data_IF_298445857923
#
_entry.id   IF_298445857923
#
_cell.length_a   1.000
_cell.length_b   1.000
_cell.length_c   1.000
_cell.angle_alpha   90.00
_cell.angle_beta   90.00
_cell.angle_gamma   90.00
#
_symmetry.space_group_name_H-M   'P 1'
#
loop_
_entity.id
_entity.type
_entity.pdbx_description
1 polymer ?
#
# COMPACT_ATOMS: atom_id res chain seq x y z
N UNK A 1 -1.33 -0.03 -21.41
CA UNK A 1 -0.95 -0.93 -20.70
C UNK A 1 -0.09 -0.32 -19.54
N UNK A 2 0.20 -0.30 -18.45
CA UNK A 2 0.98 0.00 -17.33
C UNK A 2 2.23 0.48 -17.86
N UNK A 3 2.99 -0.78 -18.43
CA UNK A 3 3.99 -0.31 -19.13
C UNK A 3 4.33 0.86 -20.09
N UNK A 4 3.49 1.17 -20.91
CA UNK A 4 3.14 2.49 -21.87
C UNK A 4 3.18 3.57 -20.79
N UNK A 5 3.44 3.61 -19.64
CA UNK A 5 3.56 4.94 -18.35
C UNK A 5 5.07 4.88 -18.04
N UNK A 6 5.81 3.95 -18.42
CA UNK A 6 7.20 3.86 -17.92
C UNK A 6 7.88 4.55 -18.66
N UNK A 7 8.68 5.03 -18.25
CA UNK A 7 9.88 6.31 -18.22
C UNK A 7 10.69 6.49 -17.51
N UNK A 8 12.01 7.08 -17.46
CA UNK A 8 12.90 7.27 -16.41
C UNK A 8 12.73 8.75 -15.81
N UNK A 9 13.13 8.21 -14.42
CA UNK A 9 12.76 9.40 -13.88
C UNK A 9 11.66 9.49 -13.35
N UNK A 10 10.65 8.15 -13.58
CA UNK A 10 9.17 8.41 -12.73
C UNK A 10 8.98 7.58 -12.13
N UNK A 11 8.13 7.98 -11.22
CA UNK A 11 7.15 6.48 -10.48
C UNK A 11 5.59 6.74 -11.11
N UNK A 12 4.90 5.12 -11.30
CA UNK A 12 3.94 5.25 -11.74
C UNK A 12 3.60 4.60 -10.45
N UNK A 13 1.98 5.40 -10.46
CA UNK A 13 1.10 4.72 -9.33
C UNK A 13 0.09 4.45 -9.98
N UNK A 14 -0.79 2.80 -9.25
CA UNK A 14 -1.67 2.68 -9.94
C UNK A 14 -2.90 2.00 -8.70
N UNK A 15 -3.77 3.37 -8.84
CA UNK A 15 -4.99 3.29 -8.50
C UNK A 15 -5.72 1.90 -7.94
N UNK A 16 -6.24 1.27 -7.88
CA UNK A 16 -6.86 -0.27 -7.99
C UNK A 16 -8.09 -0.05 -7.39
N UNK A 17 -9.43 -0.60 -8.04
CA UNK A 17 -10.19 -1.01 -7.19
C UNK A 17 -10.32 -2.46 -6.78
N UNK A 18 -11.32 -1.85 -5.56
CA UNK A 18 -10.96 -3.06 -4.41
C UNK A 18 -11.34 -4.17 -4.68
N UNK A 19 -10.63 -5.66 -4.68
CA UNK A 19 -11.02 -6.76 -4.80
C UNK A 19 -9.60 -6.88 -5.85
N UNK A 20 -9.63 -8.18 -6.14
CA UNK A 20 -8.51 -8.78 -6.67
C UNK A 20 -7.93 -8.97 -8.36
N UNK A 21 -9.37 -8.34 -9.03
CA UNK A 21 -9.50 -8.49 -10.23
C UNK A 21 -8.19 -7.81 -11.29
N UNK A 22 -7.57 -7.05 -10.51
CA UNK A 22 -6.67 -6.14 -11.24
C UNK A 22 -5.08 -7.10 -11.12
N UNK A 23 -5.20 -8.06 -9.76
CA UNK A 23 -4.03 -8.95 -9.89
C UNK A 23 -3.63 -9.55 -10.45
N UNK A 24 -5.37 -10.67 -10.98
CA UNK A 24 -5.36 -11.47 -11.77
C UNK A 24 -4.66 -10.98 -13.01
N UNK A 25 -4.92 -10.26 -13.79
CA UNK A 25 -4.61 -9.94 -14.75
C UNK A 25 -3.01 -8.75 -15.01
N UNK A 26 -2.56 -9.39 -13.71
CA UNK A 26 -0.74 -8.57 -13.52
C UNK A 26 -0.20 -9.53 -13.87
N UNK A 27 0.83 -9.47 -14.97
CA UNK A 27 1.99 -10.50 -15.70
C UNK A 27 3.11 -9.95 -15.01
N UNK A 28 4.00 -11.01 -14.77
CA UNK A 28 5.21 -10.76 -14.42
C UNK A 28 6.05 -9.52 -15.17
N UNK A 29 6.76 -8.74 -14.41
CA UNK A 29 7.35 -7.11 -14.67
C UNK A 29 6.49 -6.40 -15.25
N UNK A 30 5.40 -6.37 -14.97
CA UNK A 30 4.86 -5.50 -15.06
C UNK A 30 4.45 -4.22 -13.69
N UNK A 31 4.77 -4.44 -12.67
CA UNK A 31 4.85 -3.82 -11.95
C UNK A 31 6.54 -4.05 -11.11
N UNK A 32 6.89 -3.24 -10.48
CA UNK A 32 7.93 -3.67 -9.57
C UNK A 32 7.68 -4.02 -7.80
N UNK A 33 6.71 -3.07 -7.59
CA UNK A 33 6.07 -3.91 -6.20
C UNK A 33 4.51 -3.50 -6.27
N UNK A 34 3.51 -4.40 -4.83
CA UNK A 34 2.11 -4.48 -4.90
C UNK A 34 1.79 -3.85 -3.24
N UNK A 35 1.11 -3.32 -3.19
CA UNK A 35 0.88 -2.40 -2.11
C UNK A 35 -0.52 -3.20 -1.40
N UNK A 36 -0.36 -3.97 -0.77
CA UNK A 36 -1.67 -4.57 -0.03
C UNK A 36 -2.48 -3.95 0.85
N UNK A 37 -3.62 -2.92 0.77
CA UNK A 37 -4.01 -2.00 2.21
C UNK A 37 -5.06 -2.93 2.69
N UNK A 38 -4.80 -3.11 3.94
CA UNK A 38 -5.42 -4.21 4.83
C UNK A 38 -5.89 -2.98 6.09
N UNK A 39 -7.41 -3.17 6.30
CA UNK A 39 -7.94 -2.40 7.96
C UNK A 39 -8.30 -3.69 8.42
N UNK A 40 -8.81 -3.39 9.92
CA UNK A 40 -8.97 -4.29 11.10
C UNK A 40 -10.58 -4.35 11.00
N UNK A 41 -11.00 -4.99 9.78
CA UNK A 41 -12.07 -6.23 9.64
C UNK A 41 -12.01 -6.62 8.37
N UNK A 42 -13.00 -8.10 8.87
CA UNK A 42 -13.19 -9.35 7.96
C UNK A 42 -12.51 -8.88 6.36
N UNK A 43 -13.82 -8.30 6.01
CA UNK A 43 -14.37 -8.07 4.54
C UNK A 43 -12.42 -7.57 3.58
N UNK A 44 -11.81 -6.89 4.85
CA UNK A 44 -10.78 -6.02 4.06
C UNK A 44 -9.71 -7.02 4.26
N UNK A 45 -9.68 -7.93 5.18
CA UNK A 45 -8.72 -9.23 5.42
C UNK A 45 -8.49 -9.99 4.63
N UNK A 46 -10.40 -10.45 4.39
CA UNK A 46 -10.43 -11.79 3.68
C UNK A 46 -9.85 -11.37 1.67
N UNK A 47 -9.53 -10.02 1.60
CA UNK A 47 -9.46 -9.32 0.43
C UNK A 47 -7.98 -9.13 0.70
N UNK A 48 -7.10 -8.63 1.39
CA UNK A 48 -5.69 -9.18 0.97
C UNK A 48 -5.34 -10.26 1.74
N UNK A 49 -5.80 -11.53 2.14
CA UNK A 49 -5.01 -12.64 1.99
C UNK A 49 -5.32 -13.11 1.08
N UNK A 50 -6.51 -13.03 -0.02
CA UNK A 50 -6.50 -13.24 -1.38
C UNK A 50 -5.50 -12.71 -2.41
N UNK A 51 -5.44 -11.47 -2.14
CA UNK A 51 -4.55 -10.73 -2.74
C UNK A 51 -2.77 -10.73 -2.63
N UNK A 52 -2.71 -11.39 -1.72
CA UNK A 52 -1.05 -12.12 -1.17
C UNK A 52 -0.74 -13.04 -1.98
N UNK A 53 -2.05 -14.18 -1.79
CA UNK A 53 -1.83 -15.29 -2.53
C UNK A 53 -2.12 -15.19 -4.18
N UNK A 54 -2.40 -14.34 -4.71
CA UNK A 54 -2.64 -14.27 -5.83
C UNK A 54 -1.15 -13.08 -6.74
N UNK A 55 -0.61 -12.03 -5.73
CA UNK A 55 0.73 -11.21 -6.30
C UNK A 55 1.65 -12.83 -6.87
N UNK A 56 2.14 -12.41 -8.15
CA UNK A 56 3.36 -13.04 -8.76
C UNK A 56 4.47 -13.05 -8.17
N UNK A 57 4.92 -14.27 -7.60
CA UNK A 57 6.05 -14.54 -7.09
C UNK A 57 7.50 -14.10 -6.98
N UNK A 58 7.40 -13.39 -8.31
CA UNK A 58 8.60 -12.27 -8.80
C UNK A 58 8.01 -10.56 -8.36
N UNK A 59 7.14 -10.27 -7.95
CA UNK A 59 6.75 -8.68 -7.59
C UNK A 59 6.71 -8.89 -6.14
N UNK A 60 7.89 -7.66 -5.66
CA UNK A 60 7.43 -7.59 -4.22
C UNK A 60 5.95 -6.81 -3.84
N UNK A 61 6.19 -7.41 -2.41
CA UNK A 61 4.79 -7.14 -1.84
C UNK A 61 5.00 -6.74 -0.45
N UNK A 62 3.99 -5.33 -0.27
CA UNK A 62 4.00 -4.91 1.19
C UNK A 62 3.00 -4.76 1.83
N UNK A 63 2.33 -4.92 3.03
CA UNK A 63 1.30 -4.81 3.44
C UNK A 63 1.13 -3.41 4.32
N UNK A 64 0.04 -2.70 3.68
CA UNK A 64 -0.42 -1.25 4.74
C UNK A 64 -1.17 -1.52 5.54
N UNK A 65 -1.41 -1.17 6.84
CA UNK A 65 -1.85 -1.75 7.58
C UNK A 65 -2.45 -0.27 7.91
N UNK A 66 -3.62 -0.38 7.68
CA UNK A 66 -4.41 1.19 7.48
C UNK A 66 -5.74 1.26 8.67
N UNK A 67 -5.79 2.25 9.14
CA UNK A 67 -6.70 2.72 10.34
C UNK A 67 -6.35 1.68 12.02
N UNK A 68 -5.49 0.96 12.39
CA UNK A 68 -5.21 0.87 12.88
C UNK A 68 -5.52 1.95 14.36
N UNK A 69 -5.97 1.85 15.16
CA UNK A 69 -6.33 2.06 16.38
C UNK A 69 -5.60 1.97 17.63
N UNK A 70 -5.28 0.91 17.81
CA UNK A 70 -4.31 -0.07 18.99
C UNK A 70 -3.81 -1.11 18.39
N UNK A 71 -3.41 -1.53 19.59
CA UNK A 71 -2.57 -3.30 19.57
C UNK A 71 -3.55 -3.88 18.26
N UNK A 72 -4.45 -4.12 19.32
CA UNK A 72 -5.42 -5.41 18.67
C UNK A 72 -5.87 -5.42 17.66
N UNK A 73 -6.49 -4.04 16.72
CA UNK A 73 -6.21 -4.03 15.47
C UNK A 73 -4.92 -4.82 14.70
N UNK A 74 -3.58 -3.94 14.91
CA UNK A 74 -2.84 -4.46 14.16
C UNK A 74 -2.18 -5.99 14.25
N UNK A 75 -2.92 -6.24 15.27
CA UNK A 75 -2.68 -8.36 15.90
C UNK A 75 -3.57 -8.90 14.54
N UNK A 76 -4.60 -7.98 14.29
CA UNK A 76 -5.45 -9.01 13.70
C UNK A 76 -5.12 -9.02 12.33
N UNK A 77 -4.58 -7.60 11.71
CA UNK A 77 -4.18 -7.45 10.54
C UNK A 77 -3.14 -8.69 10.32
N UNK A 78 -2.00 -8.52 11.29
CA UNK A 78 -0.59 -9.12 11.22
C UNK A 78 -1.17 -10.78 11.46
N UNK A 79 -2.23 -11.38 11.54
CA UNK A 79 -2.49 -12.40 11.46
C UNK A 79 -3.27 -12.93 10.53
N UNK A 80 -3.93 -12.05 9.72
CA UNK A 80 -4.44 -12.13 8.23
C UNK A 80 -3.40 -12.40 7.29
N UNK A 81 -2.47 -11.50 7.34
CA UNK A 81 -1.01 -11.72 6.39
C UNK A 81 0.21 -12.36 6.23
N UNK A 82 0.31 -12.91 7.84
CA UNK A 82 1.24 -13.75 8.49
C UNK A 82 3.05 -12.88 8.43
N UNK A 83 4.24 -13.02 7.85
CA UNK A 83 5.21 -12.75 8.31
C UNK A 83 5.88 -11.42 6.91
N UNK A 84 4.44 -10.99 6.30
CA UNK A 84 5.17 -10.02 4.87
C UNK A 84 5.26 -8.81 5.72
N UNK A 85 5.94 -8.26 5.07
CA UNK A 85 6.71 -6.55 5.72
C UNK A 85 5.11 -5.52 5.27
N UNK A 86 5.38 -5.02 6.81
CA UNK A 86 3.81 -4.07 6.99
C UNK A 86 4.50 -2.82 7.55
N UNK A 87 4.13 -2.03 6.87
CA UNK A 87 3.79 -0.56 7.27
C UNK A 87 2.38 -0.35 8.03
N UNK A 88 2.28 0.51 8.96
CA UNK A 88 1.38 0.76 10.44
C UNK A 88 0.90 2.26 9.56
N UNK A 89 -0.28 2.59 9.28
CA UNK A 89 -0.66 3.77 9.67
C UNK A 89 -1.65 3.75 10.28
N UNK A 90 -1.89 4.67 11.57
CA UNK A 90 -2.88 4.68 12.73
C UNK A 90 -4.05 5.13 11.73
N UNK A 91 -5.14 4.82 12.34
CA UNK A 91 -6.15 5.64 12.41
C UNK A 91 -6.19 7.23 13.14
N UNK A 92 -6.59 8.01 12.11
CA UNK A 92 -6.22 9.72 12.27
C UNK A 92 -7.23 10.47 11.57
N UNK A 93 -7.44 11.47 12.58
CA UNK A 93 -8.31 12.60 12.15
C UNK A 93 -8.49 13.37 11.16
N UNK A 94 -7.18 13.71 10.53
CA UNK A 94 -6.28 14.34 9.66
C UNK A 94 -6.63 13.73 8.60
N UNK A 95 -6.98 12.50 8.46
CA UNK A 95 -6.73 11.88 7.05
C UNK A 95 -7.94 12.62 6.83
N UNK A 96 -9.45 11.89 7.41
CA UNK A 96 -11.05 12.52 7.33
C UNK A 96 -11.63 13.78 7.50
N UNK A 97 -10.43 14.63 7.67
CA UNK A 97 -10.84 16.06 7.34
C UNK A 97 -10.24 16.15 6.10
N UNK A 98 -9.05 15.71 5.60
CA UNK A 98 -8.27 15.87 4.53
C UNK A 98 -9.56 15.59 3.32
N UNK A 99 -9.71 14.20 3.40
CA UNK A 99 -10.70 14.19 2.64
C UNK A 99 -12.65 14.62 2.92
N UNK A 100 -12.66 15.12 3.58
CA UNK A 100 -14.08 15.80 3.46
C UNK A 100 -13.89 17.58 2.99
N UNK A 101 -12.50 18.00 3.04
CA UNK A 101 -12.18 19.10 2.86
C UNK A 101 -11.68 19.16 1.02
N UNK A 102 -11.23 18.12 0.28
CA UNK A 102 -10.94 17.52 -0.82
C UNK A 102 -9.45 17.91 -1.17
N UNK A 103 -8.95 18.16 -0.01
CA UNK A 103 -7.00 18.68 0.21
C UNK A 103 -6.37 17.07 0.45
N UNK A 104 -5.56 17.37 0.09
CA UNK A 104 -4.31 16.17 0.22
C UNK A 104 -3.94 16.08 1.64
N UNK A 105 -3.79 15.20 2.36
CA UNK A 105 -3.57 14.79 3.67
C UNK A 105 -2.22 15.46 4.26
N UNK A 106 -1.61 15.33 3.26
CA UNK A 106 -0.43 16.64 3.69
C UNK A 106 0.11 18.01 3.68
N UNK A 107 -1.44 18.41 3.00
CA UNK A 107 -1.32 19.77 3.17
C UNK A 107 -2.83 20.40 4.31
N UNK A 108 -2.94 19.35 4.34
CA UNK A 108 -3.95 19.76 6.10
C UNK A 108 -2.93 19.67 7.40
N UNK A 109 -2.48 18.49 7.62
CA UNK A 109 -1.34 18.31 8.31
C UNK A 109 -0.11 17.12 8.29
N UNK A 110 0.42 17.71 7.98
CA UNK A 110 2.03 17.20 7.77
C UNK A 110 2.42 16.63 8.66
N UNK A 111 2.20 16.77 9.80
CA UNK A 111 2.81 16.45 11.36
C UNK A 111 1.96 15.32 12.17
N UNK A 112 0.85 14.97 11.18
CA UNK A 112 -0.21 14.05 12.06
C UNK A 112 0.60 12.93 11.35
N UNK A 113 0.11 11.77 12.77
CA UNK A 113 0.94 10.19 13.02
C UNK A 113 0.55 9.81 11.68
N UNK A 114 -0.72 9.57 11.13
CA UNK A 114 -0.96 8.59 9.78
C UNK A 114 -0.08 9.44 8.48
N UNK A 115 -0.34 10.77 8.37
CA UNK A 115 0.49 11.58 7.20
C UNK A 115 1.84 10.98 7.20
N UNK A 116 2.82 11.33 8.68
CA UNK A 116 3.70 11.14 8.51
C UNK A 116 4.59 9.32 7.84
N UNK A 117 3.56 8.58 8.64
CA UNK A 117 3.30 7.29 8.06
C UNK A 117 3.61 7.12 7.02
N UNK A 118 2.78 7.79 6.12
CA UNK A 118 2.22 7.64 4.45
C UNK A 118 3.86 8.37 4.31
N UNK A 119 4.39 9.40 4.32
CA UNK A 119 5.47 10.33 3.67
C UNK A 119 6.69 9.53 3.84
N UNK A 120 6.38 8.61 5.12
CA UNK A 120 8.23 7.80 5.39
C UNK A 120 7.78 6.66 4.10
N UNK A 121 6.77 5.90 4.18
CA UNK A 121 6.16 5.02 2.91
C UNK A 121 6.80 5.62 1.95
N UNK A 122 6.11 6.77 0.96
CA UNK A 122 6.08 7.36 0.17
C UNK A 122 8.28 7.81 -0.24
N UNK A 123 8.94 7.98 0.87
CA UNK A 123 10.26 8.39 0.61
C UNK A 123 10.92 7.05 0.63
N UNK A 124 10.80 6.31 1.54
CA UNK A 124 11.13 4.77 1.24
C UNK A 124 10.68 3.99 -0.04
N UNK A 125 9.93 4.08 -0.82
CA UNK A 125 9.47 3.27 -2.36
C UNK A 125 10.71 4.59 -2.81
N UNK A 126 10.59 5.57 -2.74
CA UNK A 126 11.17 6.43 -4.18
C UNK A 126 12.56 6.37 -3.78
N UNK A 127 13.16 5.84 -3.08
CA UNK A 127 14.46 5.09 -2.88
C UNK A 127 15.07 4.05 -3.60
N UNK A 128 13.96 3.42 -4.07
CA UNK A 128 14.02 1.95 -4.06
C UNK A 128 14.45 2.10 -5.79
N UNK A 129 15.75 1.56 -6.14
CA UNK A 129 16.50 1.44 -7.53
C UNK A 129 15.47 0.22 -8.43
N UNK A 130 14.92 0.87 -9.40
CA UNK A 130 13.83 -0.34 -10.31
C UNK A 130 15.41 -1.62 -10.57
N UNK A 131 14.60 -2.96 -10.36
CA UNK A 131 15.16 -4.31 -10.92
C UNK A 131 15.97 -4.40 -11.94
N UNK A 132 15.64 -3.29 -12.84
CA UNK A 132 16.83 -3.40 -13.81
C UNK A 132 18.59 -3.25 -13.41
N UNK A 133 18.33 -2.64 -12.59
CA UNK A 133 19.58 -1.75 -12.39
C UNK A 133 20.64 -2.82 -11.11
N UNK A 134 20.14 -3.63 -10.40
CA UNK A 134 20.43 -4.67 -9.81
C UNK A 134 21.55 -5.92 -10.14
N UNK A 135 22.43 -5.61 -10.42
CA UNK A 135 23.66 -6.32 -10.73
C UNK A 135 24.33 -6.41 -10.29
#
# INVERSE_FOLDING_TARGET
>A
MLGELEGDGKTTICDSEAGVATLLRLQPGQTDIVLVVAQPGAKSLDVARRAIELAPEDTDLLVVANRVRDQADLEVIQTAVGNRELVVVPEDDAITRAEQEGLAPIDVDPDAPAVRALINLGERLAALSPRGERV
#
